data_IF_752342708249
#
_entry.id   IF_752342708249
#
_cell.length_a   1.000
_cell.length_b   1.000
_cell.length_c   1.000
_cell.angle_alpha   90.00
_cell.angle_beta   90.00
_cell.angle_gamma   90.00
#
_symmetry.space_group_name_H-M   'P 1'
#
loop_
_entity.id
_entity.type
_entity.pdbx_description
1 polymer ?
#
# COMPACT_ATOMS: atom_id res chain seq x y z
N UNK A 1 26.44 22.81 -18.85
CA UNK A 1 25.32 22.88 -19.47
C UNK A 1 24.68 22.49 -19.08
N UNK A 2 23.36 23.17 -18.20
CA UNK A 2 22.30 22.10 -17.56
C UNK A 2 21.51 22.16 -18.86
N UNK A 3 21.15 20.55 -18.95
CA UNK A 3 20.69 19.70 -20.00
C UNK A 3 18.92 20.73 -19.84
N UNK A 4 18.28 21.52 -20.96
CA UNK A 4 17.19 21.56 -21.30
C UNK A 4 16.49 20.54 -20.94
N UNK A 5 15.26 20.13 -20.39
CA UNK A 5 13.93 19.88 -20.01
C UNK A 5 13.22 19.18 -21.79
N UNK A 6 13.04 18.28 -22.04
CA UNK A 6 12.04 18.22 -23.13
C UNK A 6 10.43 18.31 -22.90
N UNK A 7 10.02 18.51 -23.84
CA UNK A 7 8.66 18.88 -23.54
C UNK A 7 8.03 17.52 -22.63
N UNK A 8 8.29 16.16 -23.33
CA UNK A 8 7.90 15.06 -22.85
C UNK A 8 8.46 15.44 -21.41
N UNK A 9 9.91 15.14 -21.00
CA UNK A 9 10.42 15.14 -19.84
C UNK A 9 9.40 16.22 -18.98
N UNK A 10 8.95 16.99 -18.79
CA UNK A 10 8.39 18.65 -18.08
C UNK A 10 6.87 17.86 -17.89
N UNK A 11 6.39 17.24 -19.04
CA UNK A 11 4.94 16.38 -18.49
C UNK A 11 5.00 15.43 -17.61
N UNK A 12 6.01 14.38 -17.98
CA UNK A 12 6.07 13.47 -17.29
C UNK A 12 6.23 13.59 -15.73
N UNK A 13 7.63 14.20 -15.54
CA UNK A 13 7.57 15.46 -14.32
C UNK A 13 6.76 15.81 -13.52
N UNK A 14 6.33 17.17 -13.76
CA UNK A 14 4.53 17.25 -13.62
C UNK A 14 3.53 16.60 -13.57
N UNK A 15 3.27 15.21 -14.14
CA UNK A 15 2.20 14.33 -14.07
C UNK A 15 2.65 13.20 -12.73
N UNK A 16 3.68 12.85 -12.85
CA UNK A 16 3.71 11.78 -12.27
C UNK A 16 5.12 11.76 -10.93
N UNK A 17 6.12 12.76 -10.58
CA UNK A 17 6.78 12.82 -9.57
C UNK A 17 6.82 14.41 -8.86
N UNK A 18 5.95 15.21 -9.32
CA UNK A 18 6.12 16.90 -8.34
C UNK A 18 4.64 16.54 -8.23
N UNK A 19 4.93 16.74 -6.59
CA UNK A 19 3.84 16.53 -5.23
C UNK A 19 3.00 18.40 -5.60
N UNK A 20 1.72 18.12 -4.70
CA UNK A 20 1.05 18.82 -4.45
C UNK A 20 0.54 19.27 -2.93
N UNK A 21 1.50 18.45 -2.02
CA UNK A 21 0.81 18.02 -0.68
C UNK A 21 0.26 19.54 -0.12
N UNK A 22 1.11 20.59 -0.81
CA UNK A 22 1.02 22.39 0.60
C UNK A 22 -0.29 22.90 -0.87
N UNK A 23 -1.10 22.88 -1.77
CA UNK A 23 -1.08 23.79 -2.46
C UNK A 23 -0.57 24.12 -3.48
N UNK A 24 0.61 24.30 -3.49
CA UNK A 24 1.41 24.31 -4.43
C UNK A 24 1.99 23.17 -5.56
N UNK A 25 2.59 23.22 -6.30
CA UNK A 25 3.19 22.51 -7.32
C UNK A 25 4.26 22.16 -7.11
N UNK A 26 5.18 21.34 -6.91
CA UNK A 26 6.71 21.60 -6.43
C UNK A 26 7.53 21.60 -8.49
N UNK A 27 8.57 22.65 -8.35
CA UNK A 27 9.10 22.59 -9.05
C UNK A 27 10.55 21.53 -8.79
N UNK A 28 10.97 21.18 -9.63
CA UNK A 28 12.43 20.49 -9.98
C UNK A 28 13.83 20.48 -8.24
N UNK A 29 13.78 21.95 -8.15
CA UNK A 29 14.33 22.45 -7.00
C UNK A 29 13.68 21.52 -5.62
N UNK A 30 12.45 21.98 -5.60
CA UNK A 30 11.86 21.67 -4.46
C UNK A 30 11.68 20.11 -4.14
N UNK A 31 11.19 19.39 -5.42
CA UNK A 31 11.33 17.89 -5.20
C UNK A 31 12.65 17.54 -4.74
N UNK A 32 13.71 17.84 -5.61
CA UNK A 32 15.24 17.58 -4.93
C UNK A 32 15.30 17.46 -3.42
N UNK A 33 15.10 19.21 -3.01
CA UNK A 33 15.50 19.15 -1.80
C UNK A 33 14.42 18.39 -0.68
N UNK A 34 13.23 18.05 -0.62
CA UNK A 34 12.13 17.15 -0.61
C UNK A 34 12.78 15.41 -0.43
N UNK A 35 13.52 15.11 -2.04
CA UNK A 35 14.00 13.64 -1.48
C UNK A 35 15.18 13.78 -0.85
N UNK A 36 15.81 14.82 -0.74
CA UNK A 36 16.93 14.57 -0.03
C UNK A 36 16.91 14.67 1.39
N UNK A 37 16.48 15.73 1.93
CA UNK A 37 15.58 15.88 3.56
C UNK A 37 15.28 14.58 3.67
N UNK A 38 14.02 13.80 2.93
CA UNK A 38 13.47 12.24 3.27
C UNK A 38 14.32 11.61 3.24
N UNK A 39 15.37 11.44 2.87
CA UNK A 39 16.52 10.29 2.52
C UNK A 39 17.95 10.59 3.92
N UNK A 40 18.26 11.85 4.05
CA UNK A 40 19.32 12.12 4.88
C UNK A 40 18.57 12.10 5.83
N UNK A 41 17.37 12.36 6.83
CA UNK A 41 16.91 12.65 7.77
C UNK A 41 17.31 11.83 8.77
N UNK A 42 17.79 12.04 10.16
CA UNK A 42 17.90 10.65 11.12
C UNK A 42 19.67 10.13 10.52
N UNK A 43 20.02 10.23 9.35
CA UNK A 43 22.01 10.03 9.03
C UNK A 43 22.37 10.77 9.70
N UNK A 44 23.51 10.50 9.60
CA UNK A 44 24.80 11.16 10.01
C UNK A 44 25.83 11.72 8.76
N UNK A 45 25.28 12.67 7.64
CA UNK A 45 25.50 12.64 6.60
C UNK A 45 26.17 14.14 6.71
N UNK A 46 27.22 15.14 6.32
CA UNK A 46 28.04 16.03 6.31
C UNK A 46 27.36 16.73 5.16
N UNK A 47 27.24 18.24 5.25
CA UNK A 47 26.86 19.29 4.51
C UNK A 47 27.61 19.34 3.47
N UNK A 48 28.78 18.67 3.06
CA UNK A 48 29.07 18.19 2.17
C UNK A 48 28.69 17.14 1.04
N UNK A 49 28.39 16.45 1.89
CA UNK A 49 27.51 14.92 0.92
C UNK A 49 26.66 15.80 0.44
N UNK A 50 25.93 16.21 1.25
CA UNK A 50 24.15 16.75 1.26
C UNK A 50 24.51 17.84 -0.47
N UNK A 51 25.62 18.61 0.18
CA UNK A 51 25.84 19.42 -1.35
C UNK A 51 26.13 18.73 -2.56
N UNK A 52 26.81 17.93 -2.40
CA UNK A 52 27.15 16.97 -3.59
C UNK A 52 25.53 15.75 -4.15
N UNK A 53 25.19 15.74 -3.29
CA UNK A 53 23.76 14.45 -4.19
C UNK A 53 22.91 16.05 -4.48
N UNK A 54 22.56 17.39 -3.89
CA UNK A 54 21.81 18.10 -4.40
C UNK A 54 22.77 18.11 -5.70
N UNK A 55 24.00 18.76 -6.44
CA UNK A 55 24.31 18.70 -7.47
C UNK A 55 24.08 17.83 -8.81
N UNK A 56 24.41 16.58 -8.18
CA UNK A 56 23.85 15.45 -8.86
C UNK A 56 22.72 15.54 -9.16
N UNK A 57 21.50 15.67 -8.28
CA UNK A 57 20.39 15.90 -8.63
C UNK A 57 19.83 16.55 -9.32
N UNK A 58 20.12 18.25 -9.51
CA UNK A 58 19.90 19.17 -10.10
C UNK A 58 20.33 18.95 -11.69
N UNK A 59 21.19 18.81 -11.84
CA UNK A 59 21.77 18.58 -13.30
C UNK A 59 21.94 17.05 -14.04
N UNK A 60 20.49 16.14 -13.54
CA UNK A 60 19.84 14.74 -13.38
C UNK A 60 21.22 14.27 -13.81
N UNK A 61 22.15 14.03 -13.30
CA UNK A 61 23.51 13.00 -13.63
C UNK A 61 23.21 11.55 -12.50
N UNK A 62 22.63 12.21 -11.32
CA UNK A 62 22.13 10.63 -10.50
C UNK A 62 20.93 10.95 -9.51
N UNK A 63 19.84 10.22 -9.77
CA UNK A 63 18.52 10.06 -9.52
C UNK A 63 18.16 8.70 -8.44
N UNK A 64 17.44 9.06 -7.81
CA UNK A 64 16.73 7.51 -7.03
C UNK A 64 16.01 7.01 -7.69
N UNK A 65 15.40 5.88 -7.82
CA UNK A 65 14.49 5.10 -8.56
C UNK A 65 12.53 6.26 -8.33
N UNK A 66 11.98 5.74 -9.80
CA UNK A 66 10.79 6.87 -9.67
C UNK A 66 10.15 6.87 -7.91
N UNK A 67 10.15 5.73 -7.88
CA UNK A 67 9.20 5.86 -6.62
C UNK A 67 9.84 6.74 -5.24
N UNK A 68 11.20 6.90 -5.46
CA UNK A 68 12.43 7.15 -4.15
C UNK A 68 11.66 8.94 -4.71
N UNK A 69 11.72 9.38 -5.98
CA UNK A 69 11.83 10.78 -6.33
C UNK A 69 9.80 11.27 -5.80
N UNK A 70 8.98 10.07 -6.02
CA UNK A 70 7.66 10.66 -5.92
C UNK A 70 7.60 10.95 -4.39
N UNK A 71 8.02 9.27 -3.87
CA UNK A 71 7.53 9.56 -2.05
C UNK A 71 8.56 10.04 -1.19
N UNK A 72 9.79 10.14 -1.21
CA UNK A 72 10.59 10.07 -0.24
C UNK A 72 10.72 12.29 0.03
N UNK A 73 10.40 12.08 1.53
CA UNK A 73 9.97 13.13 2.39
C UNK A 73 8.81 13.54 1.95
N UNK A 74 8.27 13.20 1.30
CA UNK A 74 6.19 13.26 1.59
C UNK A 74 5.60 13.34 2.83
N UNK A 75 4.59 13.68 3.08
CA UNK A 75 3.95 13.84 4.70
C UNK A 75 3.44 11.99 4.94
N UNK A 76 3.23 11.47 3.47
CA UNK A 76 3.19 9.92 3.71
C UNK A 76 4.49 9.14 4.25
N UNK A 77 5.37 9.58 3.76
CA UNK A 77 6.69 8.67 4.30
C UNK A 77 7.03 8.83 5.54
N UNK A 78 6.91 10.08 5.98
CA UNK A 78 6.79 10.76 7.71
C UNK A 78 5.94 9.25 8.30
N UNK A 79 4.90 9.83 7.88
CA UNK A 79 3.57 8.78 8.33
C UNK A 79 3.80 7.18 8.35
N UNK A 80 3.74 6.71 7.53
CA UNK A 80 3.67 5.24 6.55
C UNK A 80 5.41 4.30 6.65
N UNK A 81 6.24 5.34 6.60
CA UNK A 81 7.49 5.13 6.99
C UNK A 81 8.26 4.52 5.71
N UNK A 82 9.66 3.94 5.61
CA UNK A 82 9.90 3.89 4.26
C UNK A 82 9.47 2.73 3.09
N UNK A 83 8.74 1.59 3.67
CA UNK A 83 8.15 0.24 2.99
C UNK A 83 7.29 0.58 1.75
N UNK A 84 6.82 1.71 1.41
CA UNK A 84 6.52 2.12 0.15
C UNK A 84 7.50 2.64 -0.60
N UNK A 85 8.80 3.01 -0.50
CA UNK A 85 10.16 3.07 -1.11
C UNK A 85 10.52 1.41 -2.05
N UNK A 86 10.12 0.42 -1.44
CA UNK A 86 10.33 -1.11 -2.54
C UNK A 86 9.15 -1.01 -3.22
N UNK A 87 9.65 -1.31 -4.60
CA UNK A 87 8.49 -1.72 -5.94
C UNK A 87 8.72 -3.19 -5.68
N UNK A 88 9.08 -4.12 -5.33
CA UNK A 88 9.11 -5.23 -5.19
C UNK A 88 9.43 -6.85 -3.79
N UNK A 89 8.11 -7.25 -3.88
CA UNK A 89 8.41 -8.27 -2.43
C UNK A 89 8.18 -9.71 -2.57
N UNK A 90 8.38 -10.77 -2.22
CA UNK A 90 8.57 -11.93 -2.65
C UNK A 90 7.66 -12.74 -0.89
N UNK A 91 6.82 -13.20 -1.11
CA UNK A 91 6.47 -13.89 0.16
C UNK A 91 5.85 -15.84 -0.43
N UNK A 92 5.42 -15.95 0.85
CA UNK A 92 5.39 -17.37 0.54
C UNK A 92 4.28 -17.96 0.96
N UNK A 93 3.05 -19.06 0.50
CA UNK A 93 1.58 -19.05 0.98
C UNK A 93 1.95 -20.33 2.27
N UNK A 94 2.58 -20.19 3.37
CA UNK A 94 3.32 -21.32 3.98
C UNK A 94 2.45 -20.58 5.45
N UNK A 95 2.03 -19.61 5.17
CA UNK A 95 0.61 -19.10 6.55
C UNK A 95 -0.26 -18.37 5.91
N UNK A 96 -1.18 -17.91 6.37
CA UNK A 96 -2.40 -17.78 6.20
C UNK A 96 -2.15 -15.81 6.29
N UNK A 97 -1.17 -15.41 7.96
CA UNK A 97 -0.86 -14.48 7.68
C UNK A 97 -0.03 -13.19 6.53
N UNK A 98 1.04 -14.10 5.85
CA UNK A 98 1.12 -14.03 4.45
C UNK A 98 0.59 -13.27 3.42
N UNK A 99 -0.85 -13.28 3.32
CA UNK A 99 -2.25 -13.30 2.73
C UNK A 99 -2.57 -11.89 2.75
N UNK A 100 -2.36 -11.50 4.42
CA UNK A 100 -2.79 -10.54 5.30
C UNK A 100 -1.28 -9.31 5.06
N UNK A 101 -0.30 -9.93 4.70
CA UNK A 101 1.10 -8.86 4.70
C UNK A 101 0.89 -8.87 2.94
N UNK A 102 0.60 -9.38 2.18
CA UNK A 102 0.26 -9.32 0.71
C UNK A 102 -0.30 -7.84 0.19
N UNK A 103 -1.70 -8.31 0.72
CA UNK A 103 -2.61 -7.01 0.80
C UNK A 103 -1.78 -5.58 1.44
N UNK A 104 -1.48 -5.77 2.63
CA UNK A 104 -0.91 -4.42 2.91
C UNK A 104 0.02 -3.83 2.14
N UNK A 105 0.86 -4.73 1.52
CA UNK A 105 2.24 -4.11 0.69
C UNK A 105 1.77 -4.35 -0.72
N UNK A 106 0.64 -4.70 -1.49
CA UNK A 106 -0.30 -4.59 -2.30
C UNK A 106 -0.92 -2.58 -2.47
N UNK A 107 -1.44 -2.67 -1.33
CA UNK A 107 -2.15 -1.43 -0.90
C UNK A 107 -0.95 -0.15 -0.84
N UNK A 108 0.14 -0.32 -0.20
CA UNK A 108 1.51 0.36 -0.52
C UNK A 108 2.11 0.50 -1.92
N UNK A 109 1.25 0.10 -2.90
CA UNK A 109 1.62 0.27 -4.37
C UNK A 109 2.91 -0.90 -5.03
N UNK A 110 2.97 -1.65 -3.90
CA UNK A 110 4.31 -2.83 -3.90
C UNK A 110 3.70 -3.48 -5.47
N UNK A 111 4.53 -4.24 -6.01
CA UNK A 111 4.33 -5.30 -6.73
C UNK A 111 4.67 -6.70 -5.96
N UNK A 112 3.47 -7.79 -5.54
CA UNK A 112 3.74 -8.77 -4.58
C UNK A 112 4.08 -9.98 -5.34
N UNK A 113 4.96 -10.58 -5.27
CA UNK A 113 4.73 -12.48 -5.98
C UNK A 113 5.13 -13.18 -4.82
N UNK A 114 3.58 -13.75 -4.76
CA UNK A 114 3.05 -15.17 -3.66
C UNK A 114 3.46 -16.64 -4.41
N UNK A 115 4.50 -17.06 -4.07
CA UNK A 115 4.23 -18.74 -3.77
C UNK A 115 3.59 -19.47 -3.45
N UNK A 116 2.56 -20.29 -4.27
CA UNK A 116 1.44 -21.23 -3.59
C UNK A 116 2.39 -22.46 -4.09
N UNK A 117 3.74 -22.22 -4.40
CA UNK A 117 3.80 -24.50 -4.25
C UNK A 117 3.40 -25.01 -3.14
N UNK A 118 3.07 -26.32 -3.37
CA UNK A 118 2.48 -27.55 -2.48
C UNK A 118 3.48 -27.57 -1.50
N UNK A 119 4.67 -27.10 -1.18
CA UNK A 119 5.68 -27.21 -0.23
C UNK A 119 5.63 -26.25 0.35
N UNK A 120 4.73 -25.06 0.43
CA UNK A 120 4.61 -24.30 1.44
C UNK A 120 2.88 -24.31 1.62
N UNK A 121 2.03 -24.43 0.48
CA UNK A 121 0.44 -24.77 0.93
C UNK A 121 -0.07 -25.80 1.75
N UNK A 122 1.06 -26.55 1.48
CA UNK A 122 0.97 -27.87 2.45
C UNK A 122 1.23 -27.31 4.14
N UNK A 123 1.04 -26.23 4.84
CA UNK A 123 1.40 -25.85 5.67
C UNK A 123 0.86 -25.29 6.77
N UNK A 124 -0.40 -24.76 5.62
CA UNK A 124 -1.59 -24.15 5.90
C UNK A 124 -2.81 -25.09 6.64
N UNK A 125 -3.09 -24.31 8.05
CA UNK A 125 -4.46 -24.87 8.56
C UNK A 125 -5.19 -25.68 8.00
N UNK A 126 -6.14 -26.52 8.16
CA UNK A 126 -7.71 -27.04 7.82
C UNK A 126 -8.32 -25.47 7.60
N UNK A 127 -9.04 -25.86 6.65
CA UNK A 127 -10.06 -24.93 6.60
C UNK A 127 -11.15 -25.61 7.72
N UNK A 128 -11.42 -24.79 8.33
CA UNK A 128 -12.60 -24.98 9.74
C UNK A 128 -14.20 -24.84 9.16
N UNK A 129 -14.82 -25.68 9.62
CA UNK A 129 -16.20 -26.26 9.19
C UNK A 129 -17.49 -25.07 9.78
N UNK A 130 -18.20 -24.78 9.42
CA UNK A 130 -19.55 -23.70 9.45
C UNK A 130 -19.24 -22.02 9.87
N UNK A 131 -18.22 -21.63 9.32
CA UNK A 131 -17.80 -20.47 9.24
C UNK A 131 -18.68 -19.81 8.11
N UNK A 132 -19.46 -18.79 8.34
CA UNK A 132 -19.73 -17.58 7.75
C UNK A 132 -19.47 -16.12 7.65
N UNK A 133 -19.09 -15.52 6.87
CA UNK A 133 -18.76 -14.25 6.84
C UNK A 133 -20.05 -13.48 5.52
N UNK A 134 -20.51 -12.52 6.78
CA UNK A 134 -21.62 -11.95 5.72
C UNK A 134 -21.19 -10.47 5.85
N UNK A 135 -21.95 -9.54 4.95
CA UNK A 135 -21.63 -8.19 4.42
C UNK A 135 -22.82 -7.48 5.19
N UNK A 136 -22.74 -7.09 5.86
CA UNK A 136 -24.39 -5.50 6.39
C UNK A 136 -24.17 -4.18 5.78
N UNK A 137 -25.13 -3.53 5.46
CA UNK A 137 -25.11 -2.08 5.43
C UNK A 137 -25.50 -1.30 6.32
N UNK A 138 -25.17 -1.91 7.66
CA UNK A 138 -26.18 -1.28 8.83
C UNK A 138 -24.63 -1.20 10.27
N UNK A 139 -24.75 -0.10 11.09
CA UNK A 139 -23.45 -0.27 11.81
C UNK A 139 -23.98 -1.72 12.72
N UNK A 140 -24.69 -1.94 13.16
CA UNK A 140 -24.71 -3.22 13.76
C UNK A 140 -24.20 -4.33 13.28
N UNK A 141 -23.06 -3.81 12.36
CA UNK A 141 -22.17 -5.00 12.27
C UNK A 141 -21.34 -5.86 13.44
N UNK A 142 -20.85 -6.82 13.26
CA UNK A 142 -19.66 -7.46 14.63
C UNK A 142 -18.63 -6.61 14.35
N UNK A 143 -18.07 -5.73 13.04
CA UNK A 143 -16.66 -5.54 12.65
C UNK A 143 -17.42 -4.30 11.81
N UNK A 144 -17.41 -2.93 11.87
CA UNK A 144 -16.78 -1.67 11.04
C UNK A 144 -15.81 -1.48 10.82
N UNK A 145 -15.14 -1.60 9.19
CA UNK A 145 -14.20 -1.51 8.74
C UNK A 145 -13.65 0.04 8.65
N UNK A 146 -13.02 0.62 9.08
CA UNK A 146 -12.81 1.59 9.02
C UNK A 146 -12.26 2.47 7.82
N UNK A 147 -12.02 3.58 7.80
CA UNK A 147 -11.73 4.07 6.14
C UNK A 147 -10.17 4.31 6.03
N UNK A 148 -9.54 3.28 6.13
CA UNK A 148 -7.44 3.20 6.31
C UNK A 148 -7.76 1.73 5.67
N UNK A 149 -6.23 2.07 5.40
CA UNK A 149 -5.58 0.45 4.82
C UNK A 149 -5.69 -0.30 5.92
N UNK A 150 -4.97 -0.14 7.04
CA UNK A 150 -5.30 -1.11 8.35
C UNK A 150 -6.46 -1.57 8.25
N UNK A 151 -7.69 -0.91 8.20
CA UNK A 151 -9.03 -1.43 8.60
C UNK A 151 -9.07 -2.27 7.54
N UNK A 152 -8.58 -2.68 6.28
CA UNK A 152 -9.29 -3.13 5.35
C UNK A 152 -8.17 -4.35 5.17
N UNK A 153 -6.88 -4.36 6.13
CA UNK A 153 -6.14 -5.45 6.19
C UNK A 153 -6.42 -6.25 7.57
N UNK A 154 -7.17 -5.59 8.66
CA UNK A 154 -7.55 -6.15 9.76
C UNK A 154 -9.13 -6.63 9.06
N UNK A 155 -9.99 -6.56 8.38
CA UNK A 155 -10.75 -7.68 8.03
C UNK A 155 -10.43 -8.53 6.98
N UNK A 156 -9.44 -8.60 6.13
CA UNK A 156 -9.15 -9.58 5.63
C UNK A 156 -8.21 -10.70 6.78
N UNK A 157 -7.73 -10.14 7.44
CA UNK A 157 -7.07 -10.70 8.61
C UNK A 157 -8.09 -11.63 9.67
N UNK A 158 -9.65 -10.68 10.07
CA UNK A 158 -10.20 -11.72 10.63
C UNK A 158 -10.98 -12.59 10.04
N UNK A 159 -11.13 -12.28 8.20
CA UNK A 159 -12.02 -13.45 7.55
C UNK A 159 -10.65 -14.54 7.51
N UNK A 160 -10.02 -14.38 7.77
CA UNK A 160 -8.65 -15.95 6.95
C UNK A 160 -8.67 -16.23 8.82
N UNK A 161 -8.50 -15.37 9.64
CA UNK A 161 -8.18 -16.17 10.95
C UNK A 161 -9.63 -17.19 11.43
N UNK A 162 -11.58 -16.44 11.07
CA UNK A 162 -12.16 -17.45 11.13
C UNK A 162 -12.05 -18.60 10.31
N UNK A 163 -11.54 -18.60 9.26
CA UNK A 163 -11.57 -19.75 8.20
C UNK A 163 -9.83 -20.78 9.17
N UNK A 164 -9.07 -20.07 9.65
CA UNK A 164 -8.15 -21.27 9.62
C UNK A 164 -7.71 -21.07 10.95
N UNK A 165 -7.67 -20.38 11.64
CA UNK A 165 -8.17 -20.70 13.33
C UNK A 165 -9.31 -20.85 14.30
N UNK A 166 -10.13 -20.06 14.53
CA UNK A 166 -11.24 -19.85 15.40
C UNK A 166 -12.31 -20.36 14.71
N UNK A 167 -12.86 -21.11 13.80
CA UNK A 167 -14.00 -21.61 13.41
C UNK A 167 -15.39 -20.43 13.61
N UNK A 168 -15.20 -19.21 14.03
CA UNK A 168 -15.98 -18.42 14.66
C UNK A 168 -16.87 -17.01 13.49
N UNK A 169 -18.18 -16.95 12.81
CA UNK A 169 -18.84 -16.80 11.98
C UNK A 169 -18.47 -14.92 12.78
N UNK A 170 -18.74 -14.25 11.73
CA UNK A 170 -18.94 -13.03 11.92
C UNK A 170 -19.65 -11.86 10.79
N UNK A 171 -19.89 -10.72 11.16
CA UNK A 171 -20.82 -10.01 10.45
C UNK A 171 -19.69 -8.65 10.04
N UNK A 172 -19.77 -8.10 9.11
CA UNK A 172 -18.97 -6.70 8.65
C UNK A 172 -19.94 -5.53 7.94
N UNK A 173 -19.16 -4.44 8.32
CA UNK A 173 -20.06 -3.39 7.74
C UNK A 173 -18.78 -2.17 7.29
N UNK A 174 -19.57 -2.05 5.77
CA UNK A 174 -18.32 -1.23 4.99
C UNK A 174 -18.85 0.33 4.90
N UNK A 175 -19.76 0.88 5.95
CA UNK A 175 -20.69 1.86 6.35
C UNK A 175 -20.00 3.23 6.20
N UNK A 176 -18.77 3.07 7.13
CA UNK A 176 -17.83 3.79 7.74
C UNK A 176 -16.47 4.34 6.29
N UNK A 177 -16.67 3.49 5.18
CA UNK A 177 -16.03 3.85 3.85
C UNK A 177 -15.74 4.65 2.83
N UNK A 178 -15.33 5.63 2.71
CA UNK A 178 -15.19 6.75 1.72
C UNK A 178 -15.97 6.19 0.42
N UNK A 179 -16.58 6.85 -0.38
CA UNK A 179 -17.33 6.02 -1.63
C UNK A 179 -16.38 6.73 -2.82
N UNK A 180 -16.59 5.97 -3.47
CA UNK A 180 -15.65 5.91 -4.89
C UNK A 180 -15.05 7.53 -5.31
N UNK A 181 -14.23 8.10 -5.71
CA UNK A 181 -13.92 9.32 -6.46
C UNK A 181 -13.62 10.67 -5.31
N UNK A 182 -13.62 9.87 -4.56
CA UNK A 182 -12.87 10.63 -3.36
C UNK A 182 -11.32 10.37 -3.14
N UNK A 183 -10.87 11.94 -2.81
CA UNK A 183 -9.30 12.03 -3.12
C UNK A 183 -8.58 10.56 -1.85
N UNK A 184 -7.32 9.90 -1.97
CA UNK A 184 -6.54 9.78 -0.70
C UNK A 184 -5.38 10.77 -0.56
N UNK A 185 -5.99 11.22 0.78
CA UNK A 185 -5.11 12.28 1.56
C UNK A 185 -3.96 11.28 1.33
N UNK A 186 -2.50 12.28 1.25
CA UNK A 186 -1.12 11.95 1.37
C UNK A 186 -0.91 11.30 0.62
N UNK A 187 -1.31 9.79 0.33
CA UNK A 187 -0.49 8.88 -0.67
C UNK A 187 -1.12 9.31 -2.04
N UNK A 188 -2.14 9.89 -2.45
CA UNK A 188 -2.55 10.43 -3.93
C UNK A 188 -3.53 9.82 -4.33
N UNK A 189 -3.92 9.83 -5.23
CA UNK A 189 -5.11 9.51 -6.15
C UNK A 189 -6.44 9.27 -5.38
N UNK A 190 -7.51 8.52 -6.17
CA UNK A 190 -8.51 8.66 -5.95
C UNK A 190 -8.80 6.92 -5.13
N UNK A 191 -10.47 7.37 -4.03
CA UNK A 191 -10.69 6.37 -3.51
C UNK A 191 -11.22 5.24 -4.89
N UNK A 192 -11.18 3.98 -4.71
CA UNK A 192 -12.08 3.43 -5.36
C UNK A 192 -13.23 2.37 -4.90
N UNK A 193 -13.85 3.55 -3.90
CA UNK A 193 -15.21 2.84 -2.51
C UNK A 193 -15.21 1.43 -2.14
N UNK A 194 -16.02 1.10 -1.66
CA UNK A 194 -15.64 -0.29 -0.88
C UNK A 194 -16.33 -1.60 -1.39
N UNK A 195 -17.02 -1.38 -2.94
CA UNK A 195 -17.16 -2.54 -3.63
C UNK A 195 -15.64 -3.14 -4.06
N UNK A 196 -14.63 -2.78 -4.09
CA UNK A 196 -13.60 -3.77 -4.44
C UNK A 196 -13.15 -4.68 -3.17
N UNK A 197 -13.24 -4.29 -2.11
CA UNK A 197 -13.32 -5.08 -0.70
C UNK A 197 -14.25 -5.61 -0.45
N UNK A 198 -15.30 -5.61 -0.50
CA UNK A 198 -16.72 -6.47 -0.29
C UNK A 198 -16.54 -7.84 -1.43
N UNK A 199 -16.25 -7.28 -2.56
CA UNK A 199 -15.62 -8.54 -3.63
C UNK A 199 -14.86 -9.06 -3.34
N UNK A 200 -13.67 -9.08 -3.09
CA UNK A 200 -13.01 -9.30 -2.81
C UNK A 200 -12.98 -10.65 -1.76
N UNK A 201 -13.86 -10.54 -0.03
CA UNK A 201 -13.79 -10.96 1.18
C UNK A 201 -15.14 -11.91 0.69
N UNK A 202 -16.04 -11.31 -0.84
CA UNK A 202 -16.76 -12.03 -0.95
C UNK A 202 -16.31 -13.71 -1.63
N UNK A 203 -15.23 -13.23 -2.33
CA UNK A 203 -14.62 -14.54 -3.75
C UNK A 203 -14.25 -15.33 -2.26
N UNK A 204 -13.27 -15.09 -1.34
CA UNK A 204 -12.05 -15.61 -0.74
C UNK A 204 -12.96 -16.46 0.35
N UNK A 205 -14.74 -15.76 0.86
CA UNK A 205 -15.81 -16.38 1.70
C UNK A 205 -16.28 -17.86 0.91
N UNK A 206 -16.47 -17.69 -0.38
CA UNK A 206 -16.78 -18.33 -1.81
C UNK A 206 -15.74 -19.79 -1.54
N UNK A 207 -14.45 -19.64 -1.71
CA UNK A 207 -13.42 -20.43 -2.25
C UNK A 207 -13.29 -21.31 -0.74
N UNK A 208 -12.69 -20.44 0.34
CA UNK A 208 -12.99 -20.96 1.66
C UNK A 208 -14.14 -22.21 1.82
N UNK A 209 -15.40 -21.53 2.01
CA UNK A 209 -16.55 -22.15 1.89
C UNK A 209 -16.53 -23.61 1.40
N UNK A 210 -16.44 -23.48 0.23
CA UNK A 210 -15.59 -24.68 -0.58
C UNK A 210 -14.77 -26.23 -0.43
N UNK A 211 -14.19 -25.17 0.43
CA UNK A 211 -12.44 -26.29 1.24
C UNK A 211 -12.86 -26.35 2.34
N UNK A 212 -14.13 -25.94 3.28
CA UNK A 212 -14.02 -26.49 4.76
C UNK A 212 -13.82 -27.91 4.95
N UNK A 213 -12.95 -28.20 6.12
CA UNK A 213 -12.68 -29.48 6.56
C UNK A 213 -11.51 -30.32 5.72
N UNK A 214 -10.97 -29.82 4.58
CA UNK A 214 -10.17 -30.30 3.48
C UNK A 214 -8.35 -29.11 4.14
#
# INVERSE_FOLDING_TARGET
MSKVWSNLAKVVYRRTYSRNDYGLQENWADTVERVIYGNVKGLNVSEAEIARLRYFMMERKAMPAGRGLWYSGAPSHEKLGGAALNNCWALTADSWENFVIAQDLLMLGGGVGLSVEYRYTSKLPRVKKDVSIVHQATKDADYIVTDSREGWNELLRRVLESFFVTGKSFSYSTVCVRPEGEPIKGFGGTSSGPRPLVEMISNIGGILKARQGR
#
